data_IF_526565776916
#
_entry.id   IF_526565776916
#
_cell.length_a   1.000
_cell.length_b   1.000
_cell.length_c   1.000
_cell.angle_alpha   90.00
_cell.angle_beta   90.00
_cell.angle_gamma   90.00
#
_symmetry.space_group_name_H-M   'P 1'
#
loop_
_entity.id
_entity.type
_entity.pdbx_description
1 polymer ?
#
# COMPACT_ATOMS: atom_id res chain seq x y z
N UNK A 1 19.36 4.59 -15.64
CA UNK A 1 18.63 6.04 -15.18
C UNK A 1 19.20 6.75 -15.64
N UNK A 2 19.09 8.07 -16.80
CA UNK A 2 19.85 9.15 -16.76
C UNK A 2 20.21 10.05 -16.22
N UNK A 3 21.06 10.20 -15.29
CA UNK A 3 21.58 11.57 -14.56
C UNK A 3 22.37 12.30 -15.16
N UNK A 4 21.30 13.39 -15.56
CA UNK A 4 22.13 15.01 -16.06
C UNK A 4 22.82 15.70 -15.29
N UNK A 5 24.59 15.56 -15.46
CA UNK A 5 25.25 16.29 -14.60
C UNK A 5 25.00 17.54 -14.66
N UNK A 6 25.07 18.49 -12.70
CA UNK A 6 25.19 19.56 -12.97
C UNK A 6 26.03 20.24 -13.62
N UNK A 7 25.88 21.32 -14.61
CA UNK A 7 27.08 21.85 -15.48
C UNK A 7 27.35 21.26 -16.42
N UNK A 8 26.40 20.04 -17.37
CA UNK A 8 26.76 19.94 -18.35
C UNK A 8 25.25 20.64 -19.50
N UNK A 9 25.58 20.75 -21.10
CA UNK A 9 24.42 20.99 -22.00
C UNK A 9 23.16 19.93 -21.71
N UNK A 10 22.79 19.82 -21.05
CA UNK A 10 21.36 19.12 -20.32
C UNK A 10 19.98 19.01 -21.79
N UNK A 11 20.24 20.21 -22.58
CA UNK A 11 19.82 20.15 -23.77
C UNK A 11 20.42 19.17 -25.00
N UNK A 12 21.96 19.48 -24.94
CA UNK A 12 22.32 18.05 -25.48
C UNK A 12 21.73 16.62 -25.35
N UNK A 13 21.99 16.54 -23.74
CA UNK A 13 21.66 14.78 -23.50
C UNK A 13 20.33 14.49 -23.36
N UNK A 14 19.28 15.80 -23.50
CA UNK A 14 18.15 15.76 -23.84
C UNK A 14 17.85 15.18 -25.34
N UNK A 15 18.37 15.74 -26.19
CA UNK A 15 18.35 15.49 -27.37
C UNK A 15 18.94 14.45 -27.95
N UNK A 16 20.20 13.81 -27.54
CA UNK A 16 20.57 12.06 -27.57
C UNK A 16 19.40 11.35 -27.15
N UNK A 17 19.14 11.38 -25.95
CA UNK A 17 18.16 10.75 -25.49
C UNK A 17 16.61 11.04 -25.96
N UNK A 18 16.28 11.41 -26.87
CA UNK A 18 14.51 11.88 -27.16
C UNK A 18 14.08 12.32 -25.87
N UNK A 19 14.09 12.57 -24.60
CA UNK A 19 13.88 13.39 -23.97
C UNK A 19 12.85 14.56 -24.90
N UNK A 20 12.11 15.45 -24.16
CA UNK A 20 11.89 16.44 -24.44
C UNK A 20 12.20 17.78 -23.55
N UNK A 21 12.54 18.73 -24.22
CA UNK A 21 13.43 20.06 -23.09
C UNK A 21 12.51 20.05 -22.86
N UNK A 22 11.30 20.27 -21.99
CA UNK A 22 10.30 20.75 -21.30
C UNK A 22 10.77 19.74 -19.57
N UNK A 23 10.59 18.49 -19.96
CA UNK A 23 10.87 17.39 -19.17
C UNK A 23 12.60 17.07 -18.55
N UNK A 24 13.61 17.09 -19.41
CA UNK A 24 14.46 17.70 -18.90
C UNK A 24 14.80 18.95 -18.63
N UNK A 25 14.68 19.86 -18.83
CA UNK A 25 14.54 21.19 -17.89
C UNK A 25 13.72 20.56 -16.35
N UNK A 26 12.42 20.32 -16.35
CA UNK A 26 12.04 19.77 -15.10
C UNK A 26 12.84 18.87 -14.02
N UNK A 27 13.45 17.99 -14.56
CA UNK A 27 14.65 17.12 -14.35
C UNK A 27 15.65 17.81 -13.75
N UNK A 28 16.35 18.57 -14.24
CA UNK A 28 17.34 19.47 -13.83
C UNK A 28 17.08 20.75 -12.54
N UNK A 29 16.21 21.61 -12.86
CA UNK A 29 15.25 22.41 -12.01
C UNK A 29 14.73 21.88 -10.86
N UNK A 30 14.50 20.61 -10.77
CA UNK A 30 13.88 19.70 -9.32
C UNK A 30 14.45 18.32 -8.79
N UNK A 31 15.85 18.23 -9.73
CA UNK A 31 16.52 17.35 -9.46
C UNK A 31 15.58 15.94 -10.01
N UNK A 32 16.31 15.04 -10.11
CA UNK A 32 15.82 13.89 -10.51
C UNK A 32 14.99 13.19 -9.24
N UNK A 33 13.54 12.79 -9.23
CA UNK A 33 12.76 12.31 -8.35
C UNK A 33 13.16 10.99 -8.43
N UNK A 34 13.45 11.08 -7.08
CA UNK A 34 13.38 10.07 -6.26
C UNK A 34 11.97 8.84 -6.85
N UNK A 35 11.76 7.88 -7.32
CA UNK A 35 11.23 6.96 -8.22
C UNK A 35 9.69 7.52 -6.90
N UNK A 36 9.11 7.91 -7.06
CA UNK A 36 7.97 8.64 -6.31
C UNK A 36 7.38 7.36 -6.62
N UNK A 37 6.48 6.54 -5.96
CA UNK A 37 5.31 5.69 -6.06
C UNK A 37 4.67 6.02 -6.75
N UNK A 38 3.94 5.62 -8.37
CA UNK A 38 3.11 6.02 -9.18
C UNK A 38 1.71 5.87 -8.47
N UNK A 39 0.83 6.79 -8.42
CA UNK A 39 -0.75 6.88 -7.67
C UNK A 39 -0.21 6.05 -5.97
N UNK A 40 -1.81 5.81 -5.24
CA UNK A 40 -1.72 5.63 -4.18
C UNK A 40 -3.25 5.77 -3.91
N UNK A 41 -3.60 4.98 -2.96
CA UNK A 41 -4.80 5.13 -2.36
C UNK A 41 -4.53 6.77 -1.47
N UNK A 42 -5.39 7.32 -1.64
CA UNK A 42 -5.21 8.70 -0.66
C UNK A 42 -6.20 8.37 0.78
N UNK A 43 -5.30 8.31 1.82
CA UNK A 43 -6.04 8.36 3.27
C UNK A 43 -7.28 9.12 3.50
N UNK A 44 -6.73 10.05 3.03
CA UNK A 44 -8.26 11.17 3.16
C UNK A 44 -9.21 10.38 2.47
N UNK A 45 -9.45 9.61 1.46
CA UNK A 45 -10.68 9.01 0.55
C UNK A 45 -10.99 7.36 0.91
N UNK A 46 -10.12 6.90 1.60
CA UNK A 46 -10.07 5.75 2.22
C UNK A 46 -11.11 5.84 3.26
N UNK A 47 -12.29 5.05 2.93
CA UNK A 47 -13.42 4.65 3.43
C UNK A 47 -13.10 3.64 4.84
N UNK A 48 -12.15 2.65 4.42
CA UNK A 48 -11.36 1.95 5.91
C UNK A 48 -10.66 2.64 6.82
N UNK A 49 -10.82 3.11 7.65
CA UNK A 49 -10.03 3.48 8.79
C UNK A 49 -9.73 2.14 9.26
N UNK A 50 -8.43 2.77 9.84
CA UNK A 50 -8.15 1.45 10.59
C UNK A 50 -8.35 0.87 11.99
N UNK A 51 -9.56 2.00 12.44
CA UNK A 51 -10.46 1.31 13.12
C UNK A 51 -12.01 0.61 12.83
N UNK A 52 -12.00 0.91 11.99
CA UNK A 52 -12.93 -0.11 10.99
C UNK A 52 -12.42 -1.48 10.91
N UNK A 53 -11.08 -1.63 10.32
CA UNK A 53 -10.63 -2.80 10.42
C UNK A 53 -10.10 -3.35 11.72
N UNK A 54 -9.95 -3.10 12.87
CA UNK A 54 -9.47 -3.50 14.02
C UNK A 54 -11.22 -3.99 14.61
N UNK A 55 -12.17 -2.95 14.59
CA UNK A 55 -13.31 -3.78 14.63
C UNK A 55 -13.69 -4.83 14.25
N UNK A 56 -13.25 -5.06 12.82
CA UNK A 56 -13.97 -6.00 11.86
C UNK A 56 -12.86 -7.45 12.72
N UNK A 57 -11.64 -6.83 12.70
CA UNK A 57 -10.37 -8.63 13.40
C UNK A 57 -11.57 -9.10 14.56
N UNK A 58 -11.61 -8.13 15.49
CA UNK A 58 -11.94 -8.20 17.28
C UNK A 58 -13.39 -8.98 16.52
N UNK A 59 -14.21 -8.46 16.21
CA UNK A 59 -15.34 -8.97 16.00
C UNK A 59 -15.42 -10.50 15.62
N UNK A 60 -14.57 -11.14 14.26
CA UNK A 60 -14.40 -12.03 13.81
C UNK A 60 -13.80 -12.98 15.16
N UNK A 61 -12.63 -12.58 15.81
CA UNK A 61 -12.08 -13.74 16.67
C UNK A 61 -13.06 -13.53 17.82
N UNK A 62 -14.17 -12.88 17.97
CA UNK A 62 -15.43 -13.02 19.16
C UNK A 62 -16.31 -13.52 18.72
N UNK A 63 -16.43 -13.73 17.64
CA UNK A 63 -17.17 -15.21 16.41
C UNK A 63 -16.73 -16.73 16.79
N UNK A 64 -15.87 -16.27 16.41
CA UNK A 64 -14.79 -17.78 16.81
C UNK A 64 -14.49 -18.45 17.62
N UNK A 65 -14.20 -17.45 18.67
CA UNK A 65 -14.62 -18.03 20.36
C UNK A 65 -15.53 -18.21 20.84
N UNK A 66 -16.56 -17.79 20.14
CA UNK A 66 -18.15 -18.08 20.79
C UNK A 66 -18.56 -19.68 19.81
N UNK A 67 -18.21 -19.61 18.86
CA UNK A 67 -18.27 -20.74 18.18
C UNK A 67 -18.23 -22.13 18.49
N UNK A 68 -16.71 -21.49 19.03
CA UNK A 68 -16.10 -22.71 19.41
C UNK A 68 -16.16 -23.41 20.78
N UNK A 69 -16.61 -22.59 21.94
CA UNK A 69 -17.40 -22.26 23.10
C UNK A 69 -18.22 -23.27 22.75
N UNK A 70 -19.57 -23.18 22.01
CA UNK A 70 -20.32 -23.64 21.93
C UNK A 70 -20.48 -24.78 21.61
N UNK A 71 -19.40 -25.26 20.80
CA UNK A 71 -19.21 -26.45 20.27
C UNK A 71 -18.41 -27.61 21.03
N UNK A 72 -17.92 -27.15 21.97
CA UNK A 72 -17.01 -27.60 23.13
C UNK A 72 -18.44 -27.93 24.07
N UNK A 73 -19.01 -26.87 24.84
CA UNK A 73 -20.10 -27.46 25.02
C UNK A 73 -21.57 -28.52 24.90
N UNK A 74 -21.63 -28.53 23.75
CA UNK A 74 -22.80 -29.72 22.85
C UNK A 74 -21.90 -30.95 22.86
N UNK A 75 -20.82 -30.75 23.04
CA UNK A 75 -19.66 -32.25 22.66
C UNK A 75 -19.82 -32.94 23.93
N UNK A 76 -19.49 -32.19 25.25
CA UNK A 76 -19.48 -32.42 26.76
C UNK A 76 -20.93 -32.82 27.09
N UNK A 77 -22.46 -32.36 26.27
CA UNK A 77 -23.29 -32.46 26.93
C UNK A 77 -24.22 -33.91 25.96
N UNK A 78 -23.30 -34.21 24.94
CA UNK A 78 -23.88 -35.63 24.73
C UNK A 78 -23.51 -37.26 25.54
N UNK A 79 -24.05 -37.58 26.03
CA UNK A 79 -24.41 -39.09 26.92
C UNK A 79 -23.18 -39.71 26.10
N UNK A 80 -22.22 -40.24 26.64
CA UNK A 80 -21.49 -41.34 26.50
C UNK A 80 -22.13 -42.06 26.25
N UNK A 81 -22.46 -43.08 25.38
CA UNK A 81 -23.07 -44.36 24.80
C UNK A 81 -22.09 -45.59 25.72
N UNK A 82 -23.24 -45.89 26.41
CA UNK A 82 -22.23 -47.11 27.56
C UNK A 82 -22.68 -48.46 26.31
#
# INVERSE_FOLDING_TARGET
MVSLPLGGDWMLVARHNGIPSTTARNIVERGTPELKKRGGARAAITKCTPEMESALVDWMERKYYTLARSSSRDRESRPRSM
#
